data_IF_075219866130
#
_entry.id   IF_075219866130
#
_cell.length_a   1.000
_cell.length_b   1.000
_cell.length_c   1.000
_cell.angle_alpha   90.00
_cell.angle_beta   90.00
_cell.angle_gamma   90.00
#
_symmetry.space_group_name_H-M   'P 1'
#
loop_
_entity.id
_entity.type
_entity.pdbx_description
1 polymer ?
#
# COMPACT_ATOMS: atom_id res chain seq x y z
N UNK A 1 -61.83 32.77 25.89
CA UNK A 1 -62.00 31.73 25.76
C UNK A 1 -60.85 31.94 24.41
N UNK A 2 -59.64 31.87 24.36
CA UNK A 2 -58.75 32.29 23.55
C UNK A 2 -57.71 30.96 22.90
N UNK A 3 -57.78 30.78 21.47
CA UNK A 3 -57.02 29.79 21.08
C UNK A 3 -55.69 30.19 20.89
N UNK A 4 -55.01 29.50 21.36
CA UNK A 4 -53.75 29.62 20.94
C UNK A 4 -53.07 28.62 19.48
N UNK A 5 -52.70 29.28 18.62
CA UNK A 5 -51.90 28.33 17.11
C UNK A 5 -51.14 28.69 17.38
N UNK A 6 -50.87 27.07 17.54
CA UNK A 6 -49.59 26.58 17.58
C UNK A 6 -48.43 27.14 16.17
N UNK A 7 -47.41 27.24 16.33
CA UNK A 7 -46.64 27.69 14.79
C UNK A 7 -46.00 26.64 14.98
N UNK A 8 -45.66 25.69 14.07
CA UNK A 8 -44.49 24.44 14.05
C UNK A 8 -43.89 25.33 12.45
N UNK A 9 -42.53 25.10 13.24
CA UNK A 9 -41.76 25.70 12.59
C UNK A 9 -41.33 24.29 11.18
N UNK A 10 -41.29 24.66 9.88
CA UNK A 10 -41.70 24.38 8.71
C UNK A 10 -40.04 23.46 8.76
N UNK A 11 -39.91 22.75 8.95
CA UNK A 11 -38.53 21.74 8.21
C UNK A 11 -38.43 21.28 7.11
N UNK A 12 -38.34 22.92 6.01
CA UNK A 12 -37.89 22.67 5.12
C UNK A 12 -37.01 23.40 4.42
N UNK A 13 -35.98 23.52 5.02
CA UNK A 13 -35.03 24.79 4.47
C UNK A 13 -33.23 24.40 4.79
N UNK A 14 -32.90 22.67 4.59
CA UNK A 14 -31.26 22.45 4.44
C UNK A 14 -30.87 21.26 3.38
N UNK A 15 -31.87 21.34 2.50
CA UNK A 15 -31.41 19.98 1.49
C UNK A 15 -30.85 20.69 0.14
N UNK A 16 -30.44 22.03 -0.05
CA UNK A 16 -30.17 22.72 -0.98
C UNK A 16 -28.66 23.07 -1.57
N UNK A 17 -27.18 22.63 -0.36
CA UNK A 17 -25.98 22.91 -0.81
C UNK A 17 -25.30 21.96 0.06
N UNK A 18 -25.54 20.55 -0.66
CA UNK A 18 -24.17 19.55 -0.48
C UNK A 18 -23.82 19.77 -1.62
N UNK A 19 -22.63 20.07 -1.50
CA UNK A 19 -21.63 20.35 -2.32
C UNK A 19 -21.51 18.78 -2.58
N UNK A 20 -21.46 18.39 -3.95
CA UNK A 20 -21.45 17.05 -4.71
C UNK A 20 -20.07 16.33 -4.17
N UNK A 21 -19.54 15.13 -3.91
CA UNK A 21 -18.33 15.10 -2.77
C UNK A 21 -18.26 13.36 -3.95
N UNK A 22 -17.59 14.29 -5.21
CA UNK A 22 -16.89 13.41 -6.34
C UNK A 22 -16.34 11.99 -5.91
N UNK A 23 -15.76 12.08 -4.79
CA UNK A 23 -14.52 11.03 -4.22
C UNK A 23 -15.81 9.94 -3.38
N UNK A 24 -17.38 10.01 -3.25
CA UNK A 24 -17.73 9.05 -3.54
C UNK A 24 -17.85 7.81 -3.95
N UNK A 25 -17.70 8.67 -4.99
CA UNK A 25 -17.78 7.28 -6.28
C UNK A 25 -16.50 6.39 -6.85
N UNK A 26 -15.90 5.43 -6.05
CA UNK A 26 -14.34 5.30 -6.85
C UNK A 26 -14.19 3.72 -6.86
N UNK A 27 -14.15 3.43 -8.73
CA UNK A 27 -13.72 1.97 -8.97
C UNK A 27 -13.02 0.88 -8.30
N UNK A 28 -12.14 1.62 -8.08
CA UNK A 28 -10.63 0.35 -7.27
C UNK A 28 -10.92 1.08 -5.72
N UNK A 29 -11.87 1.46 -5.20
CA UNK A 29 -11.68 1.52 -3.25
C UNK A 29 -12.08 -0.26 -3.09
N UNK A 30 -13.24 -1.13 -3.73
CA UNK A 30 -12.81 -2.18 -3.56
C UNK A 30 -11.43 -3.14 -3.61
N UNK A 31 -10.77 -2.58 -4.72
CA UNK A 31 -9.62 -3.74 -4.76
C UNK A 31 -8.88 -2.63 -3.68
N UNK A 32 -8.45 -1.66 -3.34
CA UNK A 32 -7.70 -1.21 -2.29
C UNK A 32 -8.19 -2.05 -0.73
N UNK A 33 -9.35 -1.86 -0.65
CA UNK A 33 -10.09 -2.47 0.79
C UNK A 33 -10.03 -4.04 0.85
N UNK A 34 -9.74 -4.60 -0.31
CA UNK A 34 -9.29 -6.45 -0.46
C UNK A 34 -7.43 -6.40 -0.11
N UNK A 35 -7.09 -5.42 -0.54
CA UNK A 35 -5.52 -5.58 -0.59
C UNK A 35 -5.13 -5.67 0.87
N UNK A 36 -5.68 -4.33 1.44
CA UNK A 36 -5.70 -3.67 2.92
C UNK A 36 -6.03 -5.04 3.90
N UNK A 37 -7.19 -6.12 3.18
CA UNK A 37 -7.57 -6.94 4.27
C UNK A 37 -6.62 -7.85 4.35
N UNK A 38 -6.04 -8.44 3.17
CA UNK A 38 -5.04 -9.51 2.99
C UNK A 38 -4.42 -8.87 3.74
N UNK A 39 -3.29 -7.81 4.07
CA UNK A 39 -2.16 -7.54 4.97
C UNK A 39 -2.99 -7.35 6.18
N UNK A 40 -3.93 -6.97 6.52
CA UNK A 40 -4.10 -7.40 7.68
C UNK A 40 -4.36 -8.95 8.65
N UNK A 41 -4.84 -9.96 7.25
CA UNK A 41 -4.71 -11.22 7.75
C UNK A 41 -2.99 -12.26 7.81
N UNK A 42 -2.02 -11.31 7.38
CA UNK A 42 -0.81 -11.70 7.16
C UNK A 42 -0.16 -11.15 8.51
N UNK A 43 -0.59 -10.13 8.76
CA UNK A 43 -0.17 -9.26 10.01
C UNK A 43 -0.54 -10.31 11.71
N UNK A 44 -1.95 -11.13 11.47
CA UNK A 44 -2.40 -11.72 12.26
C UNK A 44 -1.11 -12.69 12.07
N UNK A 45 -0.61 -13.53 11.47
CA UNK A 45 0.38 -14.77 11.21
C UNK A 45 1.24 -14.22 11.59
N UNK A 46 1.94 -12.69 12.05
CA UNK A 46 2.62 -12.57 12.68
C UNK A 46 2.85 -12.52 14.23
N UNK A 47 1.52 -11.72 14.47
CA UNK A 47 0.96 -11.81 15.69
C UNK A 47 0.69 -12.77 16.63
N UNK A 48 0.72 -14.37 15.65
CA UNK A 48 0.29 -15.96 15.88
C UNK A 48 1.66 -16.30 16.36
N UNK A 49 2.74 -15.58 15.74
CA UNK A 49 3.91 -15.64 16.00
C UNK A 49 5.15 -15.28 16.84
N UNK A 50 4.51 -14.42 17.48
CA UNK A 50 4.96 -13.44 18.76
C UNK A 50 5.63 -11.95 17.95
N UNK A 51 5.18 -11.75 16.89
CA UNK A 51 5.67 -10.82 15.72
C UNK A 51 4.71 -9.41 15.75
N UNK A 52 4.65 -8.18 17.19
CA UNK A 52 3.44 -7.82 17.04
C UNK A 52 3.76 -6.27 16.33
N UNK A 53 4.82 -6.20 16.12
CA UNK A 53 4.87 -4.42 15.64
C UNK A 53 5.88 -4.73 14.26
N UNK A 54 5.33 -5.83 13.21
CA UNK A 54 5.76 -5.68 11.96
C UNK A 54 4.74 -5.70 11.34
N UNK A 55 5.37 -4.67 10.13
CA UNK A 55 4.03 -4.46 8.90
C UNK A 55 4.52 -5.38 7.54
N UNK A 56 3.22 -5.97 7.31
CA UNK A 56 3.36 -6.87 6.10
C UNK A 56 4.43 -5.83 4.82
N UNK A 57 3.99 -4.86 4.78
CA UNK A 57 4.57 -3.97 3.89
C UNK A 57 6.55 -3.27 4.22
N UNK A 58 7.05 -3.96 4.75
CA UNK A 58 8.18 -4.10 5.44
C UNK A 58 8.96 -5.20 5.09
N UNK A 59 8.20 -6.50 5.04
CA UNK A 59 8.83 -7.66 4.73
C UNK A 59 9.36 -8.08 3.27
N UNK A 60 9.58 -6.91 2.46
CA UNK A 60 9.97 -7.16 0.96
C UNK A 60 11.51 -6.61 1.31
N UNK A 61 11.71 -5.88 1.73
CA UNK A 61 12.94 -4.86 2.02
C UNK A 61 13.66 -5.76 3.06
N UNK A 62 13.20 -6.13 4.46
CA UNK A 62 13.85 -7.30 5.02
C UNK A 62 14.22 -8.47 4.33
N UNK A 63 13.98 -9.14 3.82
CA UNK A 63 14.11 -10.31 2.82
C UNK A 63 15.43 -10.07 2.02
N UNK A 64 15.05 -8.85 1.57
CA UNK A 64 16.25 -7.95 -0.03
C UNK A 64 17.27 -8.25 1.24
N UNK A 65 17.54 -7.82 2.10
CA UNK A 65 18.52 -7.17 2.52
C UNK A 65 19.17 -8.41 3.12
N UNK A 66 18.66 -9.64 4.10
CA UNK A 66 18.97 -10.79 3.67
C UNK A 66 19.81 -11.55 2.80
N UNK A 67 19.12 -11.56 1.75
CA UNK A 67 19.62 -11.92 0.57
C UNK A 67 21.28 -11.55 0.00
N UNK A 68 20.57 -10.15 -0.03
CA UNK A 68 21.80 -9.73 -0.32
C UNK A 68 23.12 -8.94 0.29
N UNK A 69 22.57 -8.36 1.66
CA UNK A 69 23.35 -8.08 2.66
C UNK A 69 22.87 -6.51 2.43
N UNK A 70 24.44 -5.53 3.32
CA UNK A 70 24.00 -4.42 3.41
C UNK A 70 23.93 -3.78 1.88
N UNK A 71 23.04 -2.42 2.21
CA UNK A 71 22.22 -1.87 0.79
C UNK A 71 22.79 -0.21 1.02
N UNK A 72 22.96 0.07 0.15
CA UNK A 72 22.38 2.23 0.35
C UNK A 72 20.89 2.12 -0.25
N UNK A 73 20.03 3.00 0.21
CA UNK A 73 19.11 3.38 -0.12
C UNK A 73 18.64 3.46 -1.60
N UNK A 74 19.50 3.60 -2.05
CA UNK A 74 19.19 3.79 -3.71
C UNK A 74 19.38 2.29 -4.39
N UNK A 75 20.34 1.73 -3.61
CA UNK A 75 20.24 0.69 -4.18
C UNK A 75 18.99 -0.25 -3.90
N UNK A 76 18.49 -0.36 -2.48
CA UNK A 76 17.49 -0.75 -2.32
C UNK A 76 16.28 -0.63 -2.87
N UNK A 77 16.28 0.96 -3.57
CA UNK A 77 15.12 1.14 -3.97
C UNK A 77 15.34 0.65 -5.41
N UNK A 78 15.97 0.54 -6.01
CA UNK A 78 16.62 -0.06 -7.43
C UNK A 78 15.60 -1.17 -7.52
N UNK A 79 16.33 -2.11 -6.14
CA UNK A 79 16.40 -3.70 -6.19
C UNK A 79 14.86 -3.82 -5.96
N UNK A 80 13.84 -3.17 -4.87
CA UNK A 80 12.45 -3.41 -4.79
C UNK A 80 11.80 -2.18 -5.67
N UNK A 81 11.53 -1.61 -6.76
CA UNK A 81 10.60 -1.07 -7.68
C UNK A 81 10.26 0.39 -7.32
N UNK A 82 11.11 0.74 -6.01
CA UNK A 82 10.27 2.23 -5.69
C UNK A 82 11.23 2.96 -5.40
N UNK A 83 10.34 4.52 -5.56
CA UNK A 83 11.20 5.56 -5.96
C UNK A 83 12.30 5.80 -4.13
N UNK A 84 13.55 6.66 -4.66
CA UNK A 84 14.32 6.78 -3.03
C UNK A 84 13.52 7.56 -2.41
N UNK A 85 13.02 8.46 -2.37
CA UNK A 85 12.13 9.61 -1.07
C UNK A 85 11.14 8.36 -0.56
N UNK A 86 10.49 7.60 -1.38
CA UNK A 86 9.52 6.59 -0.60
C UNK A 86 10.25 5.52 0.15
N UNK A 87 11.10 5.21 -0.83
CA UNK A 87 11.91 4.16 0.24
C UNK A 87 13.15 4.72 1.30
N UNK A 88 13.25 6.09 1.18
CA UNK A 88 14.18 6.80 2.55
C UNK A 88 13.17 7.32 3.65
N UNK A 89 12.16 7.06 3.12
CA UNK A 89 10.59 7.30 4.65
C UNK A 89 10.02 5.69 5.16
N UNK A 90 10.29 5.24 4.15
CA UNK A 90 9.88 3.65 4.91
C UNK A 90 11.07 3.38 5.63
N UNK A 91 12.88 3.01 4.98
CA UNK A 91 13.94 2.66 5.56
C UNK A 91 13.63 3.53 7.68
N UNK A 92 13.58 5.25 7.66
CA UNK A 92 13.04 5.85 8.49
C UNK A 92 12.29 5.03 9.22
N UNK A 93 11.20 4.78 9.16
CA UNK A 93 10.10 4.66 10.12
C UNK A 93 10.78 3.01 10.63
N UNK A 94 11.26 1.79 9.34
CA UNK A 94 11.69 0.74 9.58
C UNK A 94 12.37 0.61 11.25
N UNK A 95 13.61 1.77 10.58
CA UNK A 95 14.97 1.81 11.86
C UNK A 95 14.01 2.69 13.17
N UNK A 96 13.20 3.34 13.04
CA UNK A 96 12.21 3.66 14.28
C UNK A 96 11.95 2.54 14.89
N UNK A 97 11.10 1.92 14.69
CA UNK A 97 10.66 0.61 14.59
C UNK A 97 11.64 -0.76 15.32
N UNK A 98 12.96 -0.21 15.41
CA UNK A 98 14.25 -1.45 15.71
C UNK A 98 14.38 -2.31 13.94
N UNK A 99 13.82 -2.72 13.41
CA UNK A 99 14.09 -3.25 12.47
C UNK A 99 15.39 -3.33 11.33
N UNK A 100 15.51 -2.25 11.12
CA UNK A 100 16.47 -1.92 10.28
C UNK A 100 17.77 -1.08 11.24
N UNK A 101 19.00 -1.09 10.68
CA UNK A 101 19.71 0.01 11.09
C UNK A 101 20.65 0.61 10.01
N UNK A 102 21.78 1.37 10.48
CA UNK A 102 22.31 2.45 9.36
C UNK A 102 23.78 2.48 9.68
N UNK A 103 24.72 1.73 8.71
CA UNK A 103 26.46 1.61 9.28
C UNK A 103 26.86 2.88 8.03
N UNK A 104 28.02 3.32 8.62
CA UNK A 104 29.31 3.95 7.18
C UNK A 104 29.09 2.46 5.90
N UNK A 105 28.87 2.87 4.72
CA UNK A 105 29.05 2.23 4.13
C UNK A 105 30.88 2.00 3.63
N UNK A 106 31.05 1.57 3.03
CA UNK A 106 33.01 1.12 2.34
C UNK A 106 33.29 2.67 1.83
N UNK A 107 32.80 3.62 1.39
CA UNK A 107 33.02 4.94 1.27
C UNK A 107 32.48 5.98 2.31
N UNK A 108 33.00 6.65 3.36
CA UNK A 108 33.03 7.23 4.16
C UNK A 108 31.95 8.21 4.06
N UNK A 109 31.63 8.97 3.09
CA UNK A 109 29.98 9.36 2.40
C UNK A 109 29.04 8.84 1.78
N UNK A 110 29.61 7.47 2.26
CA UNK A 110 28.57 6.40 1.93
C UNK A 110 27.23 5.74 3.01
N UNK A 111 26.15 5.45 3.20
CA UNK A 111 25.50 5.45 4.20
C UNK A 111 25.01 3.79 3.76
N UNK A 112 24.66 2.45 4.18
CA UNK A 112 24.45 1.17 4.30
C UNK A 112 23.29 0.54 5.44
N UNK A 113 22.10 0.26 5.07
CA UNK A 113 21.24 -0.25 6.06
C UNK A 113 21.60 -1.49 5.69
N UNK A 114 21.07 -1.97 7.25
CA UNK A 114 21.15 -3.51 7.46
C UNK A 114 20.60 -3.94 7.98
N UNK A 115 20.19 -5.44 8.51
CA UNK A 115 19.07 -5.63 9.37
C UNK A 115 19.88 -5.27 10.59
N UNK A 116 18.77 -5.48 11.85
CA UNK A 116 19.25 -5.57 13.44
C UNK A 116 19.15 -7.05 13.69
N UNK A 117 19.82 -7.53 14.69
CA UNK A 117 19.79 -8.89 15.13
C UNK A 117 17.78 -9.25 15.56
N UNK A 118 17.01 -8.11 15.84
CA UNK A 118 15.53 -8.27 16.00
C UNK A 118 15.52 -8.61 14.44
N UNK A 119 15.44 -8.02 13.56
CA UNK A 119 15.01 -8.56 11.88
C UNK A 119 15.84 -10.07 11.76
N UNK A 120 17.40 -10.05 12.12
CA UNK A 120 18.18 -11.37 11.62
C UNK A 120 17.13 -12.66 12.48
N UNK A 121 16.92 -13.06 13.23
CA UNK A 121 15.84 -13.52 14.25
C UNK A 121 15.00 -13.93 13.55
N UNK A 122 13.93 -13.24 13.11
CA UNK A 122 12.38 -13.57 12.16
C UNK A 122 12.64 -13.73 11.11
N UNK A 123 13.78 -13.21 10.51
CA UNK A 123 14.11 -13.79 8.66
C UNK A 123 13.77 -14.94 8.25
N UNK A 124 13.96 -15.78 8.89
CA UNK A 124 14.03 -17.55 7.93
C UNK A 124 12.32 -17.40 8.03
N UNK A 125 11.48 -17.08 9.52
CA UNK A 125 9.81 -17.19 9.44
C UNK A 125 9.61 -16.31 8.21
N UNK A 126 9.66 -15.23 7.92
CA UNK A 126 9.18 -14.25 7.18
C UNK A 126 9.38 -15.08 5.78
N UNK A 127 10.83 -15.29 5.21
CA UNK A 127 11.08 -16.04 4.32
C UNK A 127 10.06 -17.11 3.93
N UNK A 128 10.15 -18.36 4.91
CA UNK A 128 8.54 -19.13 5.14
C UNK A 128 7.56 -18.50 4.73
N UNK A 129 6.68 -17.34 5.41
CA UNK A 129 5.82 -16.79 5.17
C UNK A 129 5.32 -16.52 3.56
N UNK A 130 6.46 -15.66 3.56
CA UNK A 130 6.75 -15.11 2.34
C UNK A 130 5.90 -16.11 1.08
N UNK A 131 6.58 -17.25 1.11
CA UNK A 131 6.38 -18.41 0.56
C UNK A 131 5.20 -19.26 0.30
N UNK A 132 4.35 -18.84 1.65
CA UNK A 132 3.49 -19.48 1.95
C UNK A 132 2.01 -18.47 1.16
N UNK A 133 2.55 -17.08 1.88
CA UNK A 133 1.31 -16.31 1.29
C UNK A 133 1.71 -16.37 -0.59
N UNK A 134 2.41 -16.02 -1.41
CA UNK A 134 2.59 -16.90 -2.64
C UNK A 134 1.85 -18.05 -3.41
N UNK A 135 2.13 -19.19 -2.32
CA UNK A 135 1.30 -20.19 -2.81
C UNK A 135 -0.01 -20.40 -2.59
N UNK A 136 -0.19 -19.65 -2.04
CA UNK A 136 -1.77 -19.05 -1.17
C UNK A 136 -2.78 -18.16 -2.37
N UNK A 137 -1.92 -17.37 -2.54
CA UNK A 137 -2.31 -16.48 -3.90
C UNK A 137 -2.62 -17.26 -4.96
N UNK A 138 -1.78 -18.30 -5.86
CA UNK A 138 -1.65 -19.29 -6.75
C UNK A 138 -3.10 -19.69 -6.26
N UNK A 139 -3.52 -20.77 -5.44
CA UNK A 139 -4.87 -20.96 -4.92
C UNK A 139 -5.63 -20.66 -4.95
N UNK A 140 -5.92 -19.26 -4.65
CA UNK A 140 -6.78 -18.08 -4.45
C UNK A 140 -7.53 -17.35 -6.08
N UNK A 141 -5.96 -17.73 -7.23
CA UNK A 141 -6.43 -17.33 -8.56
C UNK A 141 -7.08 -18.29 -9.23
N UNK A 142 -6.79 -19.81 -8.89
CA UNK A 142 -7.15 -21.01 -9.21
C UNK A 142 -8.84 -20.72 -9.47
N UNK A 143 -9.36 -20.13 -8.48
CA UNK A 143 -10.96 -20.32 -8.33
C UNK A 143 -11.44 -19.00 -8.68
N UNK A 144 -10.55 -18.05 -9.25
CA UNK A 144 -11.35 -17.23 -10.08
C UNK A 144 -11.27 -17.18 -11.57
N UNK A 145 -12.39 -17.03 -12.14
CA UNK A 145 -12.34 -16.44 -13.60
C UNK A 145 -11.11 -15.88 -14.48
N UNK A 146 -10.51 -14.75 -13.63
CA UNK A 146 -9.82 -13.91 -14.25
C UNK A 146 -8.85 -13.73 -13.53
N UNK A 147 -7.29 -14.82 -13.50
CA UNK A 147 -6.35 -14.40 -12.26
C UNK A 147 -5.93 -12.79 -12.20
N UNK A 148 -5.45 -12.39 -10.87
CA UNK A 148 -5.56 -10.92 -10.69
C UNK A 148 -4.05 -10.54 -11.36
N UNK A 149 -3.01 -11.49 -11.18
CA UNK A 149 -2.14 -11.51 -12.25
C UNK A 149 -1.62 -11.43 -13.84
N UNK A 150 -2.67 -11.96 -14.42
CA UNK A 150 -2.88 -11.73 -15.87
C UNK A 150 -4.10 -10.40 -15.83
N UNK A 151 -5.06 -9.80 -15.07
CA UNK A 151 -5.15 -8.17 -14.84
C UNK A 151 -3.72 -7.18 -14.71
N UNK A 152 -3.59 -7.53 -14.20
CA UNK A 152 -2.81 -7.05 -13.68
C UNK A 152 -1.71 -6.38 -15.30
N UNK A 153 -1.06 -7.34 -15.43
CA UNK A 153 -0.64 -7.57 -16.64
C UNK A 153 -1.03 -6.56 -18.21
N UNK A 154 -2.69 -7.27 -18.36
CA UNK A 154 -3.01 -6.22 -19.13
C UNK A 154 -3.41 -4.72 -18.97
N UNK A 155 -3.51 -4.56 -17.85
CA UNK A 155 -3.63 -3.09 -17.29
C UNK A 155 -2.44 -2.35 -17.50
N UNK A 156 -0.92 -3.16 -17.23
CA UNK A 156 0.25 -2.61 -17.90
C UNK A 156 0.44 -2.40 -19.15
N UNK A 157 -0.06 -3.38 -20.24
CA UNK A 157 0.19 -3.41 -21.18
C UNK A 157 -0.83 -2.42 -22.13
N UNK A 158 -2.12 -1.92 -21.36
CA UNK A 158 -2.89 -1.03 -22.17
C UNK A 158 -2.29 0.19 -21.34
N UNK A 159 -1.75 0.90 -20.37
CA UNK A 159 -0.80 1.63 -19.33
C UNK A 159 0.45 2.04 -20.80
N UNK A 160 0.81 0.96 -21.28
CA UNK A 160 1.92 1.27 -21.99
C UNK A 160 1.48 1.68 -23.49
N UNK A 161 0.56 1.46 -23.74
CA UNK A 161 -0.23 1.96 -25.00
C UNK A 161 -0.34 3.55 -25.17
N UNK A 162 -1.24 3.69 -23.78
CA UNK A 162 -2.26 5.11 -23.72
C UNK A 162 -1.81 5.42 -22.24
N UNK A 163 -1.02 6.01 -21.36
CA UNK A 163 -0.32 6.64 -20.17
C UNK A 163 -1.72 6.75 -19.65
N UNK A 164 -1.79 6.43 -17.92
CA UNK A 164 -3.17 7.67 -17.38
C UNK A 164 -3.55 8.61 -17.08
N UNK A 165 -2.08 9.24 -17.15
CA UNK A 165 -2.01 10.46 -17.56
C UNK A 165 -3.34 11.31 -18.84
N UNK A 166 -2.82 10.53 -19.75
CA UNK A 166 -3.03 11.39 -20.84
C UNK A 166 -4.56 10.90 -21.22
N UNK A 167 -5.03 9.60 -20.17
CA UNK A 167 -6.98 9.43 -20.46
C UNK A 167 -7.34 10.41 -19.52
N UNK A 168 -6.72 10.79 -18.15
CA UNK A 168 -6.64 11.74 -17.52
C UNK A 168 -7.18 13.10 -18.44
N UNK A 169 -6.14 13.57 -18.89
CA UNK A 169 -5.93 14.89 -19.38
C UNK A 169 -7.41 14.90 -20.55
N UNK A 170 -7.60 13.71 -21.39
CA UNK A 170 -8.90 14.22 -22.13
C UNK A 170 -10.13 13.94 -21.48
N UNK A 171 -10.31 13.74 -20.69
CA UNK A 171 -11.45 13.70 -19.67
C UNK A 171 -11.86 14.94 -19.18
N UNK A 172 -10.39 15.51 -18.36
CA UNK A 172 -10.72 16.78 -18.13
C UNK A 172 -10.81 18.09 -19.11
N UNK A 173 -10.52 17.42 -20.02
CA UNK A 173 -10.59 18.42 -21.41
C UNK A 173 -12.27 18.60 -22.01
N UNK A 174 -12.63 17.27 -21.87
CA UNK A 174 -13.98 16.92 -22.55
C UNK A 174 -15.36 17.52 -21.41
N UNK A 175 -14.88 17.46 -20.26
CA UNK A 175 -16.03 18.01 -19.25
C UNK A 175 -15.54 19.83 -18.98
N UNK A 176 -14.83 20.31 -19.76
CA UNK A 176 -14.64 21.65 -19.89
C UNK A 176 -15.17 22.88 -20.88
N UNK A 177 -15.56 21.49 -21.45
CA UNK A 177 -16.44 21.97 -22.94
C UNK A 177 -18.08 21.93 -22.42
N UNK A 178 -18.67 21.61 -21.54
CA UNK A 178 -20.24 21.66 -21.52
C UNK A 178 -20.16 22.71 -20.16
#
# INVERSE_FOLDING_TARGET
MMARMSDEPTAAADESARVDDPTEVSRWRPVFRLLSAMDDEIARVYADNGIDDLKPAWVLEILRLRARGPMTIAELARSTGRTHSALSQKVAAMRAAGWLQTNPGRDARSKTVTLTAKAERVAALLAAEWRATEAALTELEAELPYPLSQVAEDIRAALARKSFHARITEHLSAGAGD
#
